data_IF_317652386248
#
_entry.id   IF_317652386248
#
_cell.length_a   1.000
_cell.length_b   1.000
_cell.length_c   1.000
_cell.angle_alpha   90.00
_cell.angle_beta   90.00
_cell.angle_gamma   90.00
#
_symmetry.space_group_name_H-M   'P 1'
#
loop_
_entity.id
_entity.type
_entity.pdbx_description
1 polymer ?
#
# COMPACT_ATOMS: atom_id res chain seq x y z
N UNK A 1 8.97 -6.84 -4.91
CA UNK A 1 7.83 -7.14 -4.28
C UNK A 1 7.87 -7.14 -3.12
N UNK A 2 6.94 -6.75 -2.15
CA UNK A 2 7.17 -7.14 -0.95
C UNK A 2 5.85 -8.31 -0.48
N UNK A 3 6.39 -8.72 0.57
CA UNK A 3 6.02 -10.33 1.08
C UNK A 3 5.15 -10.05 1.92
N UNK A 4 5.03 -8.86 2.73
CA UNK A 4 3.29 -8.11 3.63
C UNK A 4 2.24 -7.82 2.90
N UNK A 5 1.42 -8.31 3.57
CA UNK A 5 -0.11 -7.88 3.35
C UNK A 5 -0.39 -6.91 4.46
N UNK A 6 -1.73 -6.32 3.76
CA UNK A 6 -2.00 -5.36 4.68
C UNK A 6 -2.44 -5.64 6.33
N UNK A 7 -2.19 -5.37 7.13
CA UNK A 7 -2.99 -6.70 8.37
C UNK A 7 -4.24 -6.48 8.96
N UNK A 8 -5.38 -5.46 8.41
CA UNK A 8 -6.58 -5.03 8.50
C UNK A 8 -7.38 -5.71 7.07
N UNK A 9 -6.96 -5.50 6.21
CA UNK A 9 -7.79 -5.76 4.84
C UNK A 9 -7.01 -6.95 3.95
N UNK A 10 -6.03 -7.53 3.99
CA UNK A 10 -5.33 -8.53 2.93
C UNK A 10 -4.79 -7.86 1.91
N UNK A 11 -5.31 -7.20 1.54
CA UNK A 11 -4.78 -5.75 0.27
C UNK A 11 -2.98 -5.86 0.80
N UNK A 12 -2.38 -5.36 -0.68
CA UNK A 12 -0.88 -5.16 -0.70
C UNK A 12 -0.53 -4.09 -0.14
N UNK A 13 0.96 -4.18 -0.05
CA UNK A 13 1.68 -2.97 0.69
C UNK A 13 2.49 -2.67 -0.27
N UNK A 14 2.22 -1.25 -0.26
CA UNK A 14 3.57 -0.50 -0.77
C UNK A 14 4.70 -0.27 -0.09
N UNK A 15 5.89 -0.35 -0.93
CA UNK A 15 7.00 -0.68 0.35
C UNK A 15 7.86 0.63 -0.36
N UNK A 16 7.81 1.87 1.28
CA UNK A 16 8.50 2.92 0.76
C UNK A 16 9.74 3.15 1.96
N UNK A 17 10.67 1.56 2.31
CA UNK A 17 11.68 1.85 2.66
C UNK A 17 13.13 2.41 2.31
N UNK A 18 12.92 2.08 1.13
CA UNK A 18 14.10 3.02 -0.01
C UNK A 18 13.60 4.60 0.08
N UNK A 19 14.45 5.57 0.72
CA UNK A 19 14.37 6.67 0.84
C UNK A 19 14.48 7.05 -0.53
N UNK A 20 13.61 7.99 -0.93
CA UNK A 20 14.00 8.94 -2.38
C UNK A 20 14.73 9.82 -2.20
N UNK A 21 15.60 10.34 -3.74
CA UNK A 21 16.54 11.02 -4.07
C UNK A 21 17.00 12.04 -3.13
N UNK A 22 16.02 12.31 -1.99
CA UNK A 22 16.43 13.38 -0.90
C UNK A 22 16.00 12.90 0.81
N UNK A 23 16.30 11.46 0.24
CA UNK A 23 17.04 11.13 1.80
C UNK A 23 15.54 11.25 2.47
N UNK A 24 14.63 11.14 2.22
CA UNK A 24 13.31 11.43 3.28
C UNK A 24 13.08 9.56 3.85
N UNK A 25 13.10 9.12 4.77
CA UNK A 25 12.51 8.10 5.50
C UNK A 25 11.16 7.62 6.00
N UNK A 26 10.01 7.26 5.62
CA UNK A 26 9.25 7.20 6.55
C UNK A 26 9.28 6.34 7.58
N UNK A 27 8.85 6.70 9.00
CA UNK A 27 9.02 6.40 10.00
C UNK A 27 7.71 4.73 9.82
N UNK A 28 7.01 4.46 9.01
CA UNK A 28 5.93 3.75 8.76
C UNK A 28 6.00 3.79 7.00
N UNK A 29 7.39 2.93 7.02
CA UNK A 29 7.24 2.73 5.32
C UNK A 29 6.35 2.07 4.51
N UNK A 30 5.23 1.40 5.23
CA UNK A 30 4.24 0.42 4.47
C UNK A 30 3.38 0.96 4.01
N UNK A 31 2.50 1.39 3.11
CA UNK A 31 1.33 2.05 2.92
C UNK A 31 0.09 0.87 2.52
N UNK A 32 -1.10 1.07 2.67
CA UNK A 32 -1.84 -0.09 1.90
C UNK A 32 -2.68 0.56 1.15
N UNK A 33 -2.56 -0.37 -0.40
CA UNK A 33 -2.97 0.00 -1.94
C UNK A 33 -4.67 0.00 -1.33
N UNK A 34 -5.33 -0.71 -0.43
CA UNK A 34 -6.31 -1.31 -0.53
C UNK A 34 -6.42 -2.27 -1.75
N UNK A 35 -8.17 -2.62 -1.92
CA UNK A 35 -8.37 -3.86 -3.14
C UNK A 35 -8.48 -3.12 -4.18
N UNK A 36 -8.26 -3.67 -5.74
CA UNK A 36 -8.31 -3.44 -6.68
C UNK A 36 -9.99 -3.53 -6.91
N UNK A 37 -10.90 -2.37 -6.80
CA UNK A 37 -12.32 -2.54 -7.29
C UNK A 37 -12.51 -3.06 -8.43
N UNK A 38 -13.53 -4.63 -8.57
CA UNK A 38 -13.68 -4.88 -9.92
C UNK A 38 -15.10 -5.21 -9.77
N UNK A 39 -15.55 -5.03 -10.84
CA UNK A 39 -15.13 -4.14 -12.48
C UNK A 39 -14.17 -3.18 -12.20
N UNK A 40 -13.25 -2.72 -12.70
CA UNK A 40 -12.35 -1.66 -12.17
C UNK A 40 -13.30 -0.50 -12.88
N UNK A 41 -13.59 0.48 -12.13
CA UNK A 41 -14.38 1.58 -12.72
C UNK A 41 -13.86 2.81 -13.68
N UNK A 42 -14.63 3.31 -14.55
CA UNK A 42 -14.25 4.68 -15.44
C UNK A 42 -14.06 5.72 -14.56
N UNK A 43 -13.13 6.61 -15.12
CA UNK A 43 -11.81 5.66 -16.45
C UNK A 43 -10.83 5.45 -16.03
N UNK A 44 -11.10 4.15 -16.87
CA UNK A 44 -10.24 2.97 -16.41
C UNK A 44 -8.57 3.73 -16.39
N UNK A 45 -8.09 4.15 -15.71
CA UNK A 45 -6.65 4.64 -15.99
C UNK A 45 -5.39 3.53 -15.91
N UNK A 46 -5.53 3.00 -14.93
CA UNK A 46 -4.95 1.49 -14.21
C UNK A 46 -4.92 1.00 -13.45
N UNK A 47 -5.02 -0.54 -13.21
CA UNK A 47 -4.95 -0.82 -11.72
C UNK A 47 -4.24 -0.30 -10.49
N UNK A 48 -3.00 0.12 -11.13
CA UNK A 48 -2.64 0.78 -9.76
C UNK A 48 -2.72 2.19 -9.55
N UNK A 49 -4.28 3.05 -9.84
CA UNK A 49 -4.68 4.02 -9.71
C UNK A 49 -5.29 3.75 -8.82
N UNK A 50 -4.87 4.84 -7.50
CA UNK A 50 -5.58 4.73 -6.42
C UNK A 50 -7.24 4.95 -6.32
N UNK A 51 -7.59 6.04 -7.63
CA UNK A 51 -9.17 5.22 -8.08
C UNK A 51 -10.12 4.55 -8.14
N UNK A 52 -8.69 3.57 -8.86
CA UNK A 52 -9.39 1.91 -8.61
C UNK A 52 -9.32 0.95 -7.81
N UNK A 53 -8.90 1.74 -6.54
CA UNK A 53 -8.79 0.88 -5.49
C UNK A 53 -9.69 1.65 -4.05
N UNK A 54 -9.63 0.40 -2.91
CA UNK A 54 -10.83 0.67 -1.81
C UNK A 54 -10.03 1.59 -1.12
N UNK A 55 -10.46 2.19 -0.51
CA UNK A 55 -9.72 3.72 0.80
C UNK A 55 -8.74 2.41 1.47
N UNK A 56 -7.58 3.31 1.41
CA UNK A 56 -5.83 2.66 2.11
C UNK A 56 -6.39 2.48 3.72
N UNK A 57 -5.94 1.00 4.27
CA UNK A 57 -5.78 1.32 5.74
C UNK A 57 -5.16 2.11 6.77
N UNK A 58 -4.14 3.06 6.19
CA UNK A 58 -3.15 3.69 6.52
C UNK A 58 -1.60 3.07 6.00
N UNK A 59 -0.54 3.94 7.28
CA UNK A 59 0.87 3.23 7.22
C UNK A 59 0.74 2.29 8.12
N UNK A 60 1.86 1.71 7.97
CA UNK A 60 2.06 0.65 9.04
C UNK A 60 3.96 0.61 9.15
N UNK A 61 4.34 0.08 10.07
CA UNK A 61 5.82 0.06 10.55
C UNK A 61 5.90 -1.59 10.07
N UNK A 62 7.56 -1.59 10.25
CA UNK A 62 8.02 -3.39 9.63
C UNK A 62 7.34 -3.94 11.26
N UNK A 63 7.57 -3.53 12.35
CA UNK A 63 7.26 -3.85 13.76
C UNK A 63 5.53 -4.82 13.82
N UNK A 64 5.10 -4.00 13.11
CA UNK A 64 3.81 -4.47 13.01
C UNK A 64 3.50 -5.52 12.08
N UNK A 65 3.44 -5.43 10.75
CA UNK A 65 3.75 -6.21 10.04
C UNK A 65 4.49 -7.38 10.36
N UNK A 66 5.72 -7.78 11.16
CA UNK A 66 6.55 -9.14 11.47
C UNK A 66 5.57 -9.37 12.68
N UNK A 67 4.66 -8.87 13.35
CA UNK A 67 3.67 -9.58 14.64
C UNK A 67 2.65 -10.31 13.85
N UNK A 68 2.87 -10.47 12.75
CA UNK A 68 1.80 -11.51 12.29
C UNK A 68 1.60 -12.84 12.01
#
# INVERSE_FOLDING_TARGET
MNEYKCPKCGAELEDFREGDEWGYFADEPFRCSGHLIQPVPYPHISPDCALNRTKSCGYFSLAELEKK
#
